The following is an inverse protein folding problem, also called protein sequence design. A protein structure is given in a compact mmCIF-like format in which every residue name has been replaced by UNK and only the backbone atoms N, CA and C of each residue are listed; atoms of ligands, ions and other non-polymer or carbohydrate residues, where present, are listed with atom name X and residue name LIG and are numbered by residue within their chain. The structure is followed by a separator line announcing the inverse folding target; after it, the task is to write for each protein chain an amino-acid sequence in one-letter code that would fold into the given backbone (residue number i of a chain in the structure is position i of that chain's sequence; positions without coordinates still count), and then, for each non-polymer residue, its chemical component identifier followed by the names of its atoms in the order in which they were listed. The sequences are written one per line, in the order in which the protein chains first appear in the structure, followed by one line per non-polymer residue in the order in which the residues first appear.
data_IF_383133368118
#
_entry.id   IF_383133368118
#
_cell.length_a   1.000
_cell.length_b   1.000
_cell.length_c   1.000
_cell.angle_alpha   90.00
_cell.angle_beta   90.00
_cell.angle_gamma   90.00
#
_symmetry.space_group_name_H-M   'P 1'
#
loop_
_entity.id
_entity.type
_entity.pdbx_description
1 polymer ?
#
# COMPACT_ATOMS: atom_id res chain seq x y z
N UNK A 1 -38.17 15.31 -10.11
CA UNK A 1 -36.87 14.38 -10.72
C UNK A 1 -37.20 13.02 -11.10
N UNK A 2 -37.20 12.32 -12.46
CA UNK A 2 -37.91 11.42 -12.85
C UNK A 2 -37.63 9.96 -12.63
N UNK A 3 -38.27 9.46 -12.49
CA UNK A 3 -38.07 7.63 -11.95
C UNK A 3 -37.16 7.31 -12.80
N UNK A 4 -37.10 7.60 -14.08
CA UNK A 4 -35.78 6.58 -15.13
C UNK A 4 -34.26 7.32 -14.72
N UNK A 5 -34.23 8.77 -14.11
CA UNK A 5 -32.76 9.31 -13.71
C UNK A 5 -32.06 8.47 -12.04
N UNK A 6 -33.38 7.52 -11.22
CA UNK A 6 -32.18 7.79 -10.11
C UNK A 6 -32.49 5.56 -10.48
N UNK A 7 -32.70 5.12 -11.28
CA UNK A 7 -32.52 3.83 -11.82
C UNK A 7 -31.03 3.25 -12.70
N UNK A 8 -30.47 4.85 -13.70
CA UNK A 8 -29.47 4.36 -14.01
C UNK A 8 -28.46 5.04 -13.21
N UNK A 9 -28.13 5.65 -12.04
CA UNK A 9 -27.51 6.50 -11.09
C UNK A 9 -26.40 5.23 -10.48
N UNK A 10 -26.77 4.30 -10.15
CA UNK A 10 -25.86 3.05 -9.93
C UNK A 10 -26.44 1.64 -10.15
N UNK A 11 -26.09 1.07 -10.28
CA UNK A 11 -26.17 -0.58 -10.46
C UNK A 11 -25.09 -1.07 -9.19
N UNK A 12 -26.52 -1.32 -8.44
CA UNK A 12 -25.89 -1.89 -6.83
C UNK A 12 -25.24 -2.71 -6.92
N UNK A 13 -25.21 -4.07 -7.81
CA UNK A 13 -24.26 -4.70 -8.11
C UNK A 13 -23.67 -5.04 -9.07
N UNK A 14 -23.00 -6.10 -9.69
CA UNK A 14 -22.17 -6.33 -10.63
C UNK A 14 -23.42 -7.44 -12.05
N UNK A 15 -23.97 -7.91 -11.36
CA UNK A 15 -25.44 -8.45 -11.86
C UNK A 15 -25.53 -9.71 -11.62
N UNK A 16 -26.21 -10.86 -12.26
CA UNK A 16 -26.97 -12.11 -11.64
C UNK A 16 -25.18 -12.98 -12.06
N UNK A 17 -25.11 -12.50 -13.65
CA UNK A 17 -23.87 -13.05 -14.32
C UNK A 17 -22.07 -13.12 -13.46
N UNK A 18 -22.29 -12.67 -12.26
CA UNK A 18 -21.35 -12.16 -11.67
C UNK A 18 -21.61 -12.26 -9.73
N UNK A 19 -22.85 -13.42 -9.80
CA UNK A 19 -23.06 -13.39 -8.19
C UNK A 19 -23.66 -12.56 -7.44
N UNK A 20 -24.06 -11.21 -8.40
CA UNK A 20 -24.53 -9.71 -7.43
C UNK A 20 -23.40 -9.50 -6.61
N UNK A 21 -22.18 -9.37 -7.02
CA UNK A 21 -21.03 -8.77 -6.61
C UNK A 21 -21.07 -6.78 -5.93
N UNK A 22 -21.14 -6.71 -4.78
CA UNK A 22 -21.79 -5.49 -4.45
C UNK A 22 -20.59 -4.55 -4.91
N UNK A 23 -21.22 -3.18 -5.18
CA UNK A 23 -20.25 -2.26 -5.77
C UNK A 23 -19.12 -2.06 -4.40
N UNK A 24 -18.03 -1.53 -5.19
CA UNK A 24 -17.26 -1.01 -4.09
C UNK A 24 -17.70 0.49 -2.96
N UNK A 25 -17.64 0.13 -2.02
CA UNK A 25 -17.62 1.04 -1.02
C UNK A 25 -16.26 1.77 -0.45
N UNK A 26 -15.84 3.45 -1.13
CA UNK A 26 -14.70 3.44 -0.62
C UNK A 26 -14.26 3.80 0.68
N UNK A 27 -14.34 3.27 1.32
CA UNK A 27 -13.69 3.65 2.49
C UNK A 27 -12.11 4.04 2.99
N UNK A 28 -11.81 4.99 3.67
CA UNK A 28 -10.36 5.41 4.35
C UNK A 28 -9.57 3.89 3.98
N UNK A 29 -10.15 3.18 5.28
CA UNK A 29 -9.16 1.86 5.31
C UNK A 29 -9.03 0.90 3.89
N UNK A 30 -10.40 0.51 3.00
CA UNK A 30 -10.20 -0.22 2.41
C UNK A 30 -9.19 0.73 1.07
N UNK A 31 -9.38 1.75 0.85
CA UNK A 31 -8.76 2.43 -0.13
C UNK A 31 -6.76 2.39 0.08
N UNK A 32 -6.58 2.38 1.61
CA UNK A 32 -5.33 2.27 1.89
C UNK A 32 -5.19 0.49 1.52
N UNK A 33 -5.72 -0.40 1.75
CA UNK A 33 -5.66 -1.81 1.42
C UNK A 33 -5.45 -1.72 0.02
N UNK A 34 -6.44 -1.14 -1.21
CA UNK A 34 -5.91 -0.82 -2.71
C UNK A 34 -4.88 -0.55 -3.27
N UNK A 35 -4.51 0.74 -2.35
CA UNK A 35 -3.40 1.34 -2.59
C UNK A 35 -2.03 0.25 -2.61
N UNK A 36 -2.32 -0.12 -1.15
CA UNK A 36 -1.25 -1.40 -0.83
C UNK A 36 -1.13 -2.33 -2.13
N UNK A 37 -2.26 -3.26 -2.78
CA UNK A 37 -2.23 -4.62 -3.37
C UNK A 37 -2.07 -3.75 -4.87
N UNK A 38 -2.03 -2.03 -4.74
CA UNK A 38 -1.30 -1.76 -6.33
C UNK A 38 0.10 -1.94 -6.13
N UNK A 39 0.97 -1.63 -4.55
CA UNK A 39 2.18 -1.46 -4.60
C UNK A 39 2.93 -2.80 -4.36
N UNK A 40 2.29 -4.11 -4.27
CA UNK A 40 2.74 -5.22 -3.81
C UNK A 40 4.05 -5.85 -4.46
N UNK A 41 4.62 -5.21 -5.28
CA UNK A 41 5.72 -5.67 -5.83
C UNK A 41 7.02 -4.84 -5.25
N UNK A 42 6.58 -4.25 -4.29
CA UNK A 42 7.58 -3.09 -3.64
C UNK A 42 7.84 -3.91 -2.15
N UNK A 43 6.93 -4.91 -1.57
CA UNK A 43 6.40 -5.46 -0.67
C UNK A 43 7.10 -6.29 -0.10
N UNK A 44 7.65 -7.03 -0.84
CA UNK A 44 8.71 -8.07 -0.99
C UNK A 44 9.40 -8.44 -2.15
N UNK A 45 11.16 -8.01 -2.03
CA UNK A 45 12.15 -7.55 -2.74
C UNK A 45 12.22 -8.94 -3.82
N UNK A 46 11.98 -10.32 -3.54
CA UNK A 46 11.86 -11.54 -3.95
C UNK A 46 10.80 -12.04 -4.67
N UNK A 47 9.67 -11.28 -4.42
CA UNK A 47 8.26 -11.70 -5.39
C UNK A 47 7.86 -10.26 -6.73
N UNK A 48 8.35 -11.03 -7.31
CA UNK A 48 7.82 -10.25 -8.70
C UNK A 48 6.55 -10.84 -9.47
N UNK A 49 5.84 -9.14 -9.49
CA UNK A 49 4.16 -9.84 -9.99
C UNK A 49 3.80 -9.04 -11.55
N UNK A 50 3.12 -9.57 -12.30
CA UNK A 50 2.78 -8.97 -13.39
C UNK A 50 2.12 -7.74 -13.00
N UNK A 51 3.02 -6.64 -14.10
CA UNK A 51 2.44 -5.27 -14.09
C UNK A 51 1.35 -5.33 -14.62
N UNK A 52 0.52 -4.03 -14.10
CA UNK A 52 -0.74 -4.21 -14.78
C UNK A 52 -0.73 -2.35 -15.51
N UNK A 53 -0.69 -2.21 -16.72
CA UNK A 53 -0.47 -1.71 -17.64
C UNK A 53 -1.51 -0.46 -17.70
N UNK A 54 -2.93 -0.47 -16.59
CA UNK A 54 -3.99 0.54 -16.41
C UNK A 54 -3.46 1.69 -15.59
N UNK A 55 -4.28 2.69 -15.56
CA UNK A 55 -4.51 3.92 -14.67
C UNK A 55 -5.21 3.12 -13.62
N UNK A 56 -4.93 2.81 -12.88
CA UNK A 56 -4.76 1.86 -11.24
C UNK A 56 -5.83 2.35 -10.60
N UNK A 57 -7.08 2.79 -11.08
CA UNK A 57 -8.39 2.83 -10.21
C UNK A 57 -8.62 2.03 -9.42
N UNK A 58 -9.59 2.09 -7.75
CA UNK A 58 -9.88 1.22 -7.29
C UNK A 58 -11.04 0.19 -8.06
N UNK A 59 -11.37 -0.66 -8.34
CA UNK A 59 -12.08 -1.52 -8.76
C UNK A 59 -13.55 -1.11 -8.85
N UNK A 60 -14.82 -0.98 -9.53
CA UNK A 60 -16.03 -0.55 -9.36
C UNK A 60 -17.00 -1.53 -8.51
N UNK A 61 -16.49 -2.78 -8.55
CA UNK A 61 -17.29 -3.99 -7.65
C UNK A 61 -16.05 -4.64 -6.90
N UNK A 62 -16.29 -4.69 -5.76
CA UNK A 62 -15.24 -5.25 -4.48
C UNK A 62 -15.53 -5.88 -3.54
N UNK A 63 -14.99 -6.98 -3.15
CA UNK A 63 -15.34 -7.53 -1.26
C UNK A 63 -14.32 -8.12 -1.00
N UNK A 64 -14.55 -8.25 0.38
CA UNK A 64 -13.25 -7.95 1.70
C UNK A 64 -14.00 -8.98 2.12
N UNK A 65 -12.79 -10.35 2.01
CA UNK A 65 -13.15 -11.59 2.74
C UNK A 65 -11.72 -12.00 3.36
N UNK A 66 -12.15 -13.22 4.10
CA UNK A 66 -10.78 -13.58 5.08
C UNK A 66 -10.46 -15.35 4.13
N UNK A 67 -9.91 -15.77 4.28
CA UNK A 67 -9.14 -17.11 3.94
C UNK A 67 -9.79 -18.24 4.74
N UNK A 68 -10.84 -19.16 5.03
CA UNK A 68 -11.30 -20.22 5.67
C UNK A 68 -10.14 -21.08 5.34
N UNK A 69 -9.21 -21.48 5.72
CA UNK A 69 -8.09 -22.60 6.04
C UNK A 69 -8.97 -24.36 5.89
N UNK A 70 -8.09 -24.76 5.01
CA UNK A 70 -8.59 -26.30 4.72
C UNK A 70 -8.57 -27.13 6.33
N UNK A 71 -9.24 -27.76 6.42
CA UNK A 71 -8.89 -28.78 7.22
C UNK A 71 -7.99 -30.24 7.66
N UNK A 72 -7.08 -30.17 6.16
CA UNK A 72 -5.46 -31.15 6.33
C UNK A 72 -4.59 -30.30 6.33
N UNK A 73 -4.36 -29.22 6.84
CA UNK A 73 -3.33 -27.94 6.83
C UNK A 73 -3.14 -27.18 7.85
N UNK A 74 -2.62 -27.91 9.17
CA UNK A 74 -2.88 -27.70 10.56
C UNK A 74 -1.54 -26.77 11.18
N UNK A 75 -0.56 -26.92 10.53
CA UNK A 75 0.53 -26.85 10.93
C UNK A 75 1.64 -25.16 10.14
N UNK A 76 0.86 -25.35 8.80
CA UNK A 76 1.85 -24.59 7.67
C UNK A 76 1.00 -23.21 7.24
N UNK A 77 -0.04 -24.06 6.68
CA UNK A 77 -1.30 -23.21 6.50
C UNK A 77 -1.92 -21.90 7.07
N UNK A 78 -2.22 -22.39 8.50
CA UNK A 78 -2.69 -21.79 9.06
C UNK A 78 -1.98 -20.32 10.66
N UNK A 79 -2.89 -19.56 9.89
CA UNK A 79 -2.62 -18.44 11.44
C UNK A 79 -2.92 -18.52 12.73
N UNK A 80 -1.84 -18.41 13.52
CA UNK A 80 -2.12 -18.23 14.69
C UNK A 80 -3.33 -17.55 14.97
N UNK A 81 -4.04 -17.35 16.20
CA UNK A 81 -5.10 -16.02 15.91
C UNK A 81 -4.81 -14.99 16.46
N UNK A 82 -3.17 -14.27 17.48
CA UNK A 82 -2.67 -13.37 17.36
C UNK A 82 -1.92 -12.63 16.36
N UNK A 83 -1.89 -13.47 15.43
CA UNK A 83 -1.14 -12.68 13.70
C UNK A 83 -2.44 -12.75 12.94
N UNK A 84 -3.67 -13.02 13.26
CA UNK A 84 -4.81 -12.47 12.23
C UNK A 84 -4.74 -11.17 12.85
N UNK A 85 -4.73 -10.50 11.53
CA UNK A 85 -5.26 -8.91 11.77
C UNK A 85 -6.42 -8.40 10.87
N UNK A 86 -7.15 -7.59 10.83
CA UNK A 86 -8.24 -6.85 10.42
C UNK A 86 -7.89 -6.19 9.00
N UNK A 87 -6.53 -6.03 8.57
CA UNK A 87 -7.07 -5.34 7.26
C UNK A 87 -4.90 -6.11 6.29
N UNK A 88 -4.59 -5.70 5.35
CA UNK A 88 -3.96 -5.83 4.68
C UNK A 88 -2.91 -5.07 5.08
N UNK A 89 -2.81 -3.51 5.36
CA UNK A 89 -2.00 -2.79 6.30
C UNK A 89 -1.57 -3.03 7.62
N UNK A 90 -2.70 -3.33 8.06
CA UNK A 90 -2.10 -4.03 9.61
C UNK A 90 -0.97 -4.99 9.58
N UNK A 91 -1.31 -5.64 8.49
CA UNK A 91 -0.72 -7.27 8.78
C UNK A 91 0.52 -6.88 7.90
N UNK A 92 0.90 -5.61 7.07
CA UNK A 92 1.96 -5.65 6.46
C UNK A 92 3.18 -4.55 8.04
N UNK A 93 2.36 -4.16 8.25
CA UNK A 93 3.17 -3.11 9.94
C UNK A 93 3.39 -3.91 10.66
N UNK A 94 2.59 -4.93 10.81
CA UNK A 94 3.37 -6.33 11.63
C UNK A 94 4.52 -6.93 11.06
N UNK A 95 4.71 -6.57 10.01
CA UNK A 95 6.03 -7.90 9.50
C UNK A 95 6.93 -6.75 9.15
N UNK A 96 6.78 -5.14 9.21
CA UNK A 96 8.00 -4.48 9.38
C UNK A 96 8.12 -4.57 10.63
N UNK A 97 6.99 -4.59 11.29
CA UNK A 97 7.88 -4.36 12.95
C UNK A 97 8.84 -5.11 13.07
N UNK A 98 8.82 -6.49 12.54
CA UNK A 98 9.88 -7.66 12.39
C UNK A 98 10.50 -7.18 11.64
N UNK A 99 10.79 -6.77 10.46
CA UNK A 99 12.08 -7.14 9.70
C UNK A 99 12.70 -5.33 9.27
N UNK A 100 12.29 -4.56 9.81
CA UNK A 100 12.47 -2.97 9.71
C UNK A 100 13.04 -2.50 8.21
N UNK A 101 12.66 -3.65 7.02
CA UNK A 101 13.28 -3.32 5.81
C UNK A 101 12.82 -2.04 5.31
N UNK A 102 11.44 -1.71 5.03
CA UNK A 102 10.81 -0.67 4.66
C UNK A 102 11.58 0.89 5.22
N UNK A 103 11.70 0.93 6.62
CA UNK A 103 12.43 1.93 7.37
C UNK A 103 13.91 1.83 6.78
N UNK A 104 14.99 0.99 6.53
CA UNK A 104 16.16 1.19 5.94
C UNK A 104 15.74 1.52 4.99
N UNK A 105 15.91 1.32 3.72
CA UNK A 105 15.19 1.38 2.43
C UNK A 105 14.47 3.03 2.32
N UNK A 106 13.38 3.29 2.86
CA UNK A 106 13.25 4.53 3.06
C UNK A 106 14.08 5.86 3.60
N UNK A 107 14.98 5.22 4.54
CA UNK A 107 16.47 5.86 4.87
C UNK A 107 17.13 6.08 3.97
N UNK A 108 17.88 5.21 3.05
CA UNK A 108 18.43 5.11 1.73
C UNK A 108 18.40 6.06 0.90
N UNK A 109 16.86 6.09 0.70
CA UNK A 109 16.07 6.49 -0.59
C UNK A 109 16.57 7.91 -0.10
N UNK A 110 15.92 8.40 1.22
CA UNK A 110 15.73 9.76 1.45
C UNK A 110 17.40 10.17 1.64
N UNK A 111 18.12 9.61 2.02
CA UNK A 111 20.11 10.45 2.08
C UNK A 111 20.10 9.88 0.48
N UNK A 112 19.72 9.32 -0.22
CA UNK A 112 19.65 9.67 -1.78
C UNK A 112 19.25 10.97 -2.26
N UNK A 113 18.11 10.96 -2.02
CA UNK A 113 17.59 11.98 -2.55
C UNK A 113 17.82 13.42 -1.60
N UNK A 114 18.69 12.88 -0.75
CA UNK A 114 18.61 14.76 0.15
C UNK A 114 20.62 14.96 -0.39
N UNK A 115 21.68 13.56 -0.72
CA UNK A 115 22.61 14.52 -1.14
C UNK A 115 22.53 15.52 -2.50
N UNK A 116 23.51 16.37 -2.51
CA UNK A 116 23.97 17.16 -3.18
C UNK A 116 22.95 18.56 -3.11
N UNK A 117 21.60 18.18 -2.06
CA UNK A 117 20.75 19.29 -2.12
C UNK A 117 21.08 21.08 -1.42
N UNK A 118 20.55 21.57 -0.74
CA UNK A 118 20.41 23.04 0.20
C UNK A 118 21.09 22.52 0.86
N UNK A 119 21.18 21.35 2.05
CA UNK A 119 22.01 21.42 3.30
C UNK A 119 23.44 21.06 2.82
N UNK A 120 23.85 20.53 1.75
CA UNK A 120 25.31 20.23 1.07
C UNK A 120 25.61 22.21 0.98
N UNK A 121 24.74 22.45 -0.09
CA UNK A 121 24.93 23.81 -0.46
C UNK A 121 25.76 24.83 0.55
N UNK A 122 24.60 24.50 1.98
CA UNK A 122 24.63 25.49 3.26
C UNK A 122 26.08 24.74 3.77
N UNK A 123 26.63 23.82 4.08
CA UNK A 123 27.60 23.30 4.48
C UNK A 123 28.96 23.96 3.81
N UNK A 124 28.93 23.77 2.34
CA UNK A 124 29.98 24.03 2.00
C UNK A 124 29.97 25.71 1.84
N UNK A 125 28.84 26.39 2.02
CA UNK A 125 28.96 27.74 2.28
C UNK A 125 29.79 28.32 3.50
N UNK A 126 29.14 27.90 4.58
CA UNK A 126 29.41 27.81 6.20
C UNK A 126 31.17 27.07 6.11
N UNK A 127 31.46 26.63 5.95
CA UNK A 127 33.02 25.85 5.20
C UNK A 127 34.46 27.28 4.50
N UNK A 128 33.26 27.63 3.43
CA UNK A 128 34.29 29.22 3.36
C UNK A 128 33.82 30.29 3.61
N UNK A 129 33.00 30.62 4.28
CA UNK A 129 33.17 31.78 5.56
C UNK A 129 33.39 31.46 6.85
N UNK A 130 33.91 30.33 7.58
CA UNK A 130 34.61 29.95 8.09
C UNK A 130 36.35 30.04 8.49
N UNK A 131 36.87 29.80 7.11
CA UNK A 131 37.96 29.95 6.71
C UNK A 131 39.41 31.02 6.74
N UNK A 132 38.49 32.27 7.03
CA UNK A 132 39.54 33.35 7.14
C UNK A 132 39.48 33.97 8.42
N UNK A 133 40.51 33.63 9.47
CA UNK A 133 40.91 34.44 10.47
C UNK A 133 42.47 34.70 9.93
N UNK A 134 42.20 36.05 8.92
CA UNK A 134 43.65 36.65 8.75
C UNK A 134 44.32 37.19 10.09
N UNK A 135 45.34 36.14 9.95
CA UNK A 135 46.17 37.29 11.42
C UNK A 135 46.39 38.96 10.64
#
# INVERSE_FOLDING_TARGET
MSLTAMLQEKKATAGPQWFDLPRTDLTPELKRDLQLLKMRSVLDPKRHYKKENGKAKAPEFSHVATIVEGPTEFFSGRLLNRDRKKTFVDEVLAGEAQTGRFKNKYNDVQAAKTSGKKDFYKALKAKRHGGVRKR
#
